data_IF_483537861382
#
_entry.id   IF_483537861382
#
_cell.length_a   1.000
_cell.length_b   1.000
_cell.length_c   1.000
_cell.angle_alpha   90.00
_cell.angle_beta   90.00
_cell.angle_gamma   90.00
#
_symmetry.space_group_name_H-M   'P 1'
#
loop_
_entity.id
_entity.type
_entity.pdbx_description
1 polymer ?
#
# COMPACT_ATOMS: atom_id res chain seq x y z
N UNK A 1 -6.96 -13.34 16.34
CA UNK A 1 -5.75 -13.52 15.26
C UNK A 1 -4.44 -14.07 16.23
N UNK A 2 -3.36 -14.29 15.63
CA UNK A 2 -2.34 -14.53 17.23
C UNK A 2 -1.17 -13.47 16.25
N UNK A 3 -0.73 -12.87 17.45
CA UNK A 3 0.58 -11.56 16.89
C UNK A 3 1.85 -12.91 16.85
N UNK A 4 2.74 -12.66 15.40
CA UNK A 4 3.70 -13.77 15.18
C UNK A 4 4.93 -12.63 15.39
N UNK A 5 4.89 -10.77 14.96
CA UNK A 5 6.09 -10.61 15.72
C UNK A 5 6.01 -9.18 15.06
N UNK A 6 6.22 -8.21 15.49
CA UNK A 6 6.90 -6.79 15.25
C UNK A 6 8.46 -6.14 15.14
N UNK A 7 8.60 -5.58 13.69
CA UNK A 7 10.13 -5.12 13.74
C UNK A 7 10.76 -4.05 13.54
N UNK A 8 11.43 -3.57 13.62
CA UNK A 8 11.79 -3.08 12.89
C UNK A 8 13.01 -2.91 12.09
N UNK A 9 12.90 -2.48 10.93
CA UNK A 9 14.33 -2.89 9.73
C UNK A 9 15.19 -1.37 9.06
N UNK A 10 16.09 -1.28 9.20
CA UNK A 10 17.01 -0.27 8.76
C UNK A 10 16.58 -0.03 7.07
N UNK A 11 16.63 1.37 6.71
CA UNK A 11 16.05 1.91 6.04
C UNK A 11 17.63 2.91 5.61
N UNK A 12 17.93 2.46 4.63
CA UNK A 12 19.56 3.42 3.94
C UNK A 12 18.99 4.51 3.22
N UNK A 13 17.74 4.98 3.74
CA UNK A 13 17.26 6.33 3.05
C UNK A 13 17.42 7.26 4.05
N UNK A 14 16.79 7.07 5.11
CA UNK A 14 16.57 7.68 6.55
C UNK A 14 17.78 7.20 7.50
N UNK A 15 19.09 6.44 7.02
CA UNK A 15 20.00 5.73 7.94
C UNK A 15 20.17 5.58 9.34
N UNK A 16 18.62 4.95 9.64
CA UNK A 16 17.84 4.75 11.02
C UNK A 16 16.93 2.60 10.56
N UNK A 17 16.13 2.59 11.29
CA UNK A 17 15.60 1.55 11.45
C UNK A 17 14.36 1.79 12.03
N UNK A 18 13.83 2.47 10.71
CA UNK A 18 12.55 3.52 10.35
C UNK A 18 11.43 2.95 9.75
N UNK A 19 11.99 1.56 9.02
CA UNK A 19 11.18 0.53 8.26
C UNK A 19 10.16 -0.33 9.02
N UNK A 20 8.98 -0.31 8.81
CA UNK A 20 8.10 -1.57 10.56
C UNK A 20 7.50 -2.47 9.54
N UNK A 21 7.82 -3.36 9.95
CA UNK A 21 6.24 -4.70 9.96
C UNK A 21 5.84 -5.11 11.04
N UNK A 22 3.98 -5.98 10.81
CA UNK A 22 3.59 -6.81 11.68
C UNK A 22 3.76 -8.08 10.84
N UNK A 23 3.27 -8.68 11.67
CA UNK A 23 3.30 -10.33 10.96
C UNK A 23 2.22 -11.36 11.75
N UNK A 24 1.47 -11.52 11.48
CA UNK A 24 0.38 -11.72 12.30
C UNK A 24 -0.42 -13.45 11.64
N UNK A 25 -1.33 -13.87 12.07
CA UNK A 25 -2.10 -15.32 11.49
C UNK A 25 -3.88 -15.14 12.06
N UNK A 26 -4.29 -15.22 11.16
CA UNK A 26 -5.99 -15.45 11.35
C UNK A 26 -5.88 -16.96 12.05
N UNK A 27 -6.54 -17.07 13.30
CA UNK A 27 -6.83 -17.69 14.35
C UNK A 27 -8.70 -18.48 13.84
N UNK A 28 -9.17 -17.61 13.20
CA UNK A 28 -10.78 -17.83 13.52
C UNK A 28 -11.59 -17.79 12.16
N UNK A 29 -10.87 -16.85 10.61
CA UNK A 29 -11.54 -17.37 9.95
C UNK A 29 -10.74 -18.41 8.68
N UNK A 30 -9.45 -18.27 8.77
CA UNK A 30 -8.57 -19.05 8.09
C UNK A 30 -6.80 -18.61 8.60
N UNK A 31 -7.26 -20.03 10.04
CA UNK A 31 -6.21 -20.49 10.33
C UNK A 31 -5.00 -20.78 9.50
N UNK A 32 -4.62 -20.98 8.28
CA UNK A 32 -3.57 -21.04 7.57
C UNK A 32 -3.16 -19.67 6.85
N UNK A 33 -3.69 -18.63 7.50
CA UNK A 33 -3.80 -17.39 6.49
C UNK A 33 -2.77 -16.98 7.10
N UNK A 34 -1.52 -16.15 6.57
CA UNK A 34 0.20 -15.49 7.42
C UNK A 34 -0.68 -14.28 6.95
N UNK A 35 -1.06 -13.03 7.22
CA UNK A 35 -0.80 -11.39 6.97
C UNK A 35 0.87 -10.81 7.04
N UNK A 36 0.92 -10.07 6.29
CA UNK A 36 2.19 -9.59 6.45
C UNK A 36 1.74 -8.04 6.22
N UNK A 37 2.12 -6.93 7.29
CA UNK A 37 0.91 -5.60 6.51
C UNK A 37 2.60 -4.82 7.42
N UNK A 38 3.20 -3.99 6.39
CA UNK A 38 3.48 -2.85 6.06
C UNK A 38 3.15 -1.76 6.62
N UNK A 39 4.01 -0.55 7.34
CA UNK A 39 3.72 0.35 8.44
C UNK A 39 4.01 1.26 7.12
N UNK A 40 2.98 2.62 6.95
CA UNK A 40 2.86 3.53 6.35
C UNK A 40 3.78 4.54 7.04
N UNK A 41 4.38 5.87 6.52
CA UNK A 41 4.76 6.81 7.06
C UNK A 41 3.72 7.71 8.27
N UNK A 42 4.18 7.90 9.15
CA UNK A 42 3.53 8.98 10.50
C UNK A 42 3.02 9.64 9.62
N UNK A 43 1.73 10.34 9.98
CA UNK A 43 1.30 11.19 9.12
C UNK A 43 1.82 13.09 9.47
N UNK A 44 2.69 13.14 10.44
CA UNK A 44 3.17 14.24 10.87
C UNK A 44 4.62 14.04 11.44
N UNK A 45 5.34 13.04 10.77
CA UNK A 45 6.85 12.86 10.54
C UNK A 45 7.04 13.41 9.25
N UNK A 46 7.93 14.96 9.40
CA UNK A 46 8.41 15.72 8.63
C UNK A 46 9.59 14.46 7.78
N UNK A 47 10.35 13.96 8.40
CA UNK A 47 11.76 13.23 7.78
C UNK A 47 11.08 11.60 7.23
N UNK A 48 10.16 11.36 7.93
CA UNK A 48 9.13 9.90 7.20
C UNK A 48 9.09 10.35 5.32
N UNK A 49 7.97 11.34 5.56
CA UNK A 49 7.88 12.02 4.63
C UNK A 49 9.04 12.22 3.26
N UNK A 50 10.01 12.44 3.45
CA UNK A 50 11.16 12.85 2.50
C UNK A 50 11.34 11.29 1.84
N UNK A 51 11.42 10.67 2.45
CA UNK A 51 11.19 9.17 1.33
C UNK A 51 10.11 9.53 0.05
N UNK A 52 9.32 9.64 0.69
CA UNK A 52 7.76 9.38 -0.50
C UNK A 52 8.03 10.98 -1.58
N UNK A 53 8.61 11.98 -0.61
CA UNK A 53 8.90 13.11 -2.24
C UNK A 53 10.02 13.34 -3.04
N UNK A 54 10.85 11.84 -2.18
CA UNK A 54 12.49 11.66 -3.21
C UNK A 54 11.84 11.06 -4.47
N UNK A 55 11.86 11.92 -5.64
CA UNK A 55 11.48 11.54 -6.91
C UNK A 55 12.90 10.73 -7.74
N UNK A 56 13.54 10.45 -7.11
CA UNK A 56 14.50 9.31 -7.43
C UNK A 56 14.01 8.11 -8.18
N UNK A 57 14.92 7.66 -9.10
CA UNK A 57 14.87 6.44 -9.66
C UNK A 57 16.07 5.32 -9.07
N UNK A 58 15.25 4.23 -9.43
CA UNK A 58 16.21 2.89 -8.86
C UNK A 58 15.81 2.05 -10.44
N UNK A 59 17.00 1.75 -11.32
CA UNK A 59 17.04 0.89 -12.52
C UNK A 59 16.97 -0.18 -11.90
N UNK A 60 16.24 -0.87 -12.00
CA UNK A 60 15.83 -2.06 -11.58
C UNK A 60 15.98 -3.12 -12.87
N UNK A 61 17.20 -3.43 -13.33
CA UNK A 61 17.62 -4.44 -14.31
C UNK A 61 16.55 -5.37 -14.76
N UNK A 62 15.48 -5.56 -15.32
CA UNK A 62 15.20 -6.22 -16.13
C UNK A 62 13.60 -6.25 -15.99
N UNK A 63 13.08 -5.18 -14.82
CA UNK A 63 11.80 -4.79 -14.38
C UNK A 63 11.57 -3.68 -14.47
N UNK A 64 12.92 -2.81 -14.65
CA UNK A 64 12.12 -1.48 -14.82
C UNK A 64 12.48 -0.48 -13.75
N UNK A 65 12.07 0.67 -13.51
CA UNK A 65 12.37 1.88 -12.66
C UNK A 65 11.74 2.12 -11.67
N UNK A 66 11.88 1.87 -10.91
CA UNK A 66 11.07 2.20 -9.46
C UNK A 66 11.95 3.24 -8.74
N UNK A 67 10.66 3.14 -7.51
CA UNK A 67 11.21 4.40 -6.61
C UNK A 67 12.17 4.36 -5.70
N UNK A 68 13.21 5.15 -5.76
CA UNK A 68 14.80 4.81 -5.15
C UNK A 68 14.20 4.66 -3.58
N UNK A 69 13.60 5.84 -3.15
CA UNK A 69 13.16 6.02 -1.80
C UNK A 69 12.73 4.73 -0.91
N UNK A 70 11.77 4.42 -1.63
CA UNK A 70 10.95 3.42 -1.17
C UNK A 70 11.56 1.71 -1.39
N UNK A 71 12.41 1.93 -2.07
CA UNK A 71 13.55 0.37 -2.56
C UNK A 71 14.67 0.27 -1.20
N UNK A 72 15.25 1.62 -0.77
CA UNK A 72 16.21 1.83 0.09
C UNK A 72 15.43 1.78 1.34
N UNK A 73 13.93 2.04 2.03
CA UNK A 73 12.96 1.57 2.77
C UNK A 73 13.13 0.01 2.78
N UNK A 74 13.03 -0.81 1.61
CA UNK A 74 12.37 -2.37 1.85
C UNK A 74 13.59 -3.14 2.11
N UNK A 75 15.36 -2.37 1.52
CA UNK A 75 16.15 -2.59 1.92
C UNK A 75 17.25 -3.11 0.67
N UNK A 76 17.41 -2.26 -0.13
CA UNK A 76 17.90 -1.95 -0.96
C UNK A 76 19.65 -0.99 -0.34
N UNK A 77 20.62 -1.73 -1.27
CA UNK A 77 21.76 -1.76 -0.22
C UNK A 77 22.76 -0.76 -1.02
N UNK A 78 22.98 0.44 -0.25
CA UNK A 78 23.83 1.47 -0.68
C UNK A 78 25.04 0.79 -1.46
N UNK A 79 25.60 0.94 -2.74
CA UNK A 79 26.72 -0.57 -3.46
C UNK A 79 26.56 -1.76 -3.93
N UNK A 80 25.39 -2.11 -3.06
CA UNK A 80 25.38 -3.62 -3.40
C UNK A 80 24.06 -4.39 -3.90
N UNK A 81 23.16 -3.01 -4.34
CA UNK A 81 21.80 -3.12 -4.67
C UNK A 81 20.98 -4.31 -3.84
N UNK A 82 20.57 -5.13 -4.63
CA UNK A 82 19.46 -6.34 -4.33
C UNK A 82 20.72 -7.49 -4.55
N UNK A 83 20.85 -8.25 -4.14
CA UNK A 83 21.71 -9.50 -3.51
C UNK A 83 20.64 -10.58 -3.58
N UNK A 84 20.98 -11.71 -3.61
CA UNK A 84 19.73 -12.73 -3.41
C UNK A 84 19.60 -13.17 -2.08
N UNK A 85 21.01 -13.35 -1.67
CA UNK A 85 21.09 -12.99 -0.03
C UNK A 85 22.14 -12.37 0.55
N UNK A 86 22.29 -12.12 1.99
CA UNK A 86 23.18 -10.97 2.53
C UNK A 86 24.43 -11.82 3.21
N UNK A 87 25.39 -11.54 3.11
CA UNK A 87 26.55 -12.36 3.79
C UNK A 87 26.00 -11.93 4.93
N UNK A 88 26.32 -12.93 6.16
CA UNK A 88 26.33 -12.60 7.43
C UNK A 88 27.29 -12.37 8.21
N UNK A 89 27.56 -11.20 8.66
CA UNK A 89 28.16 -10.52 9.46
C UNK A 89 28.01 -10.03 10.76
N UNK A 90 28.87 -10.01 11.93
CA UNK A 90 28.46 -9.53 13.43
C UNK A 90 28.09 -8.04 13.23
N UNK A 91 28.19 -7.39 12.51
CA UNK A 91 27.50 -6.28 12.81
C UNK A 91 26.49 -5.77 11.44
N UNK A 92 25.23 -6.67 10.96
CA UNK A 92 24.58 -6.52 9.84
C UNK A 92 23.58 -6.12 10.41
N UNK A 93 22.70 -4.68 9.55
CA UNK A 93 21.77 -3.69 9.26
C UNK A 93 20.62 -5.36 8.99
N UNK A 94 19.66 -5.18 10.11
CA UNK A 94 18.18 -5.93 9.42
C UNK A 94 17.37 -4.92 8.35
N UNK A 95 17.42 -5.61 7.09
CA UNK A 95 16.35 -5.28 5.99
C UNK A 95 15.37 -6.04 5.92
N UNK A 96 13.96 -4.87 5.61
CA UNK A 96 13.06 -5.15 5.48
C UNK A 96 12.86 -6.63 4.50
N UNK A 97 13.27 -7.18 3.71
CA UNK A 97 13.10 -7.58 2.58
C UNK A 97 13.54 -9.25 3.29
N UNK A 98 14.79 -8.78 3.60
CA UNK A 98 15.31 -10.37 3.90
C UNK A 98 14.96 -11.13 4.94
N UNK A 99 14.14 -10.18 6.11
CA UNK A 99 13.84 -10.46 7.24
C UNK A 99 12.81 -11.48 6.72
N UNK A 100 11.61 -10.87 6.30
CA UNK A 100 10.70 -11.23 6.06
C UNK A 100 10.62 -11.81 5.64
N UNK A 101 11.04 -12.15 4.04
CA UNK A 101 11.13 -13.28 3.17
C UNK A 101 11.67 -14.73 4.44
N UNK A 102 12.69 -14.54 5.03
CA UNK A 102 13.70 -15.49 5.78
C UNK A 102 12.41 -16.34 6.73
N UNK A 103 11.64 -15.13 7.42
CA UNK A 103 10.65 -15.37 8.37
C UNK A 103 9.25 -16.16 7.89
N UNK A 104 8.69 -15.89 6.46
CA UNK A 104 7.95 -16.30 5.99
C UNK A 104 8.34 -17.64 5.73
N UNK A 105 9.51 -18.28 4.72
CA UNK A 105 10.22 -19.01 4.82
C UNK A 105 10.32 -20.33 6.04
N UNK A 106 10.38 -20.12 7.14
CA UNK A 106 10.07 -20.44 8.62
C UNK A 106 8.47 -20.93 8.82
N UNK A 107 7.96 -20.12 8.83
CA UNK A 107 6.62 -20.04 9.11
C UNK A 107 5.55 -21.32 8.30
N UNK A 108 6.00 -20.86 6.95
CA UNK A 108 5.17 -21.72 5.65
C UNK A 108 5.92 -23.06 6.17
N UNK A 109 7.17 -22.83 6.25
CA UNK A 109 7.61 -24.36 6.57
C UNK A 109 6.98 -25.44 7.32
N UNK A 110 6.37 -24.96 8.55
CA UNK A 110 5.95 -25.56 9.54
C UNK A 110 4.58 -25.71 9.41
N UNK A 111 3.95 -25.02 8.24
CA UNK A 111 2.79 -25.52 7.93
C UNK A 111 2.66 -25.55 6.68
N UNK A 112 2.58 -26.62 5.96
CA UNK A 112 2.51 -26.65 4.08
C UNK A 112 1.25 -26.19 3.63
N UNK A 113 -0.12 -26.14 4.35
CA UNK A 113 -0.91 -25.62 3.89
C UNK A 113 -1.04 -23.78 4.02
N UNK A 114 -0.70 -23.23 4.77
CA UNK A 114 -0.42 -22.16 5.09
C UNK A 114 -0.22 -21.36 3.73
N UNK A 115 -0.57 -20.19 3.64
CA UNK A 115 -0.61 -19.29 2.97
C UNK A 115 0.05 -17.55 3.23
N UNK A 116 0.03 -16.65 2.48
CA UNK A 116 0.27 -14.94 2.86
C UNK A 116 -0.80 -14.40 1.64
N UNK A 117 -0.71 -13.10 2.75
CA UNK A 117 -1.14 -11.89 1.85
C UNK A 117 0.14 -11.17 2.36
N UNK A 118 0.39 -9.89 1.59
CA UNK A 118 0.60 -8.78 1.85
C UNK A 118 0.07 -7.60 1.58
N UNK A 119 -0.25 -6.43 2.93
CA UNK A 119 -0.74 -5.39 3.25
C UNK A 119 0.09 -4.28 3.46
N UNK A 120 -0.72 -3.55 3.29
CA UNK A 120 -0.45 -1.72 3.79
C UNK A 120 -1.24 -0.48 3.50
N UNK A 121 -1.24 0.41 4.32
CA UNK A 121 -1.38 1.98 3.74
C UNK A 121 -0.42 2.61 3.46
N UNK A 122 -0.41 3.61 2.74
CA UNK A 122 0.44 4.74 2.14
C UNK A 122 1.58 3.91 1.96
N UNK A 123 2.88 4.82 2.48
CA UNK A 123 4.32 3.80 2.14
C UNK A 123 4.21 2.33 2.29
N UNK A 124 3.19 2.03 3.42
CA UNK A 124 3.83 0.50 3.86
C UNK A 124 3.18 -0.13 2.17
N UNK A 125 2.02 0.31 1.75
CA UNK A 125 1.25 -0.18 0.85
C UNK A 125 2.37 -0.25 -0.96
N UNK A 126 2.81 0.69 -0.75
CA UNK A 126 3.85 0.60 -1.30
C UNK A 126 5.20 -0.38 -1.64
N UNK A 127 5.79 -0.34 -0.34
CA UNK A 127 6.07 -1.15 0.36
C UNK A 127 6.19 -3.17 0.44
N UNK A 128 4.92 -2.85 0.29
CA UNK A 128 4.05 -4.44 -0.05
C UNK A 128 4.18 -5.00 -1.40
N UNK A 129 3.60 -4.23 -2.37
CA UNK A 129 4.11 -4.41 -3.70
C UNK A 129 5.72 -4.03 -4.62
N UNK A 130 5.97 -3.60 -3.75
CA UNK A 130 7.65 -3.87 -4.09
C UNK A 130 8.56 -5.14 -3.20
N UNK A 131 7.95 -5.22 -2.44
CA UNK A 131 8.23 -6.95 -1.91
C UNK A 131 7.83 -7.88 -2.70
N UNK A 132 7.03 -7.98 -3.06
CA UNK A 132 6.69 -8.85 -3.80
C UNK A 132 7.70 -8.90 -5.76
N UNK A 133 7.46 -7.82 -5.64
CA UNK A 133 8.21 -7.32 -7.10
C UNK A 133 9.84 -7.41 -6.53
N UNK A 134 10.45 -7.70 -5.79
CA UNK A 134 11.65 -8.31 -5.53
C UNK A 134 11.52 -9.95 -5.07
N UNK A 135 10.56 -10.21 -4.55
CA UNK A 135 10.73 -12.17 -4.35
C UNK A 135 10.21 -12.23 -6.24
N UNK A 136 9.75 -11.87 -6.94
CA UNK A 136 9.48 -12.30 -8.50
C UNK A 136 11.05 -12.25 -9.03
N UNK A 137 11.75 -10.89 -8.87
CA UNK A 137 13.06 -10.56 -9.65
C UNK A 137 14.15 -11.54 -8.66
N UNK A 138 13.92 -12.08 -7.64
CA UNK A 138 14.69 -13.02 -7.08
C UNK A 138 14.15 -14.60 -7.01
N UNK A 139 13.46 -14.71 -8.01
CA UNK A 139 12.37 -16.00 -8.56
C UNK A 139 12.36 -17.12 -7.38
N UNK A 140 11.79 -16.33 -5.95
CA UNK A 140 10.94 -17.19 -5.26
C UNK A 140 9.96 -17.78 -5.49
N UNK A 141 10.22 -18.57 -5.93
CA UNK A 141 8.64 -19.25 -7.14
C UNK A 141 7.95 -19.81 -5.91
N UNK A 142 8.94 -20.82 -5.01
CA UNK A 142 7.45 -21.44 -3.75
C UNK A 142 7.63 -20.44 -2.87
N UNK A 143 7.47 -19.01 -2.41
CA UNK A 143 6.73 -18.25 -1.72
C UNK A 143 5.87 -17.46 -2.49
N UNK A 144 6.03 -17.15 -4.05
CA UNK A 144 5.33 -16.72 -5.14
C UNK A 144 4.05 -17.48 -4.89
N UNK A 145 4.16 -19.23 -4.81
CA UNK A 145 2.98 -19.84 -5.60
C UNK A 145 1.98 -20.06 -3.29
N UNK A 146 2.88 -19.48 -2.44
CA UNK A 146 2.02 -19.37 -1.74
C UNK A 146 1.17 -17.81 -1.05
N UNK A 147 1.72 -17.29 -1.93
CA UNK A 147 1.44 -15.73 -1.40
C UNK A 147 -0.34 -15.81 -2.38
N UNK A 148 -1.11 -15.27 -1.63
CA UNK A 148 -2.79 -15.45 -2.34
C UNK A 148 -2.78 -14.21 -2.56
N UNK A 149 -2.85 -12.97 -2.30
CA UNK A 149 -2.64 -11.42 -2.83
C UNK A 149 -2.10 -10.74 -2.17
N UNK A 150 -2.28 -9.39 -2.78
CA UNK A 150 -1.52 -8.15 -2.00
C UNK A 150 -2.85 -7.18 -2.56
N UNK A 151 -3.20 -6.25 -0.99
CA UNK A 151 -4.01 -5.49 -0.77
C UNK A 151 -3.68 -4.29 -0.23
N UNK A 152 -3.69 -3.06 -1.32
CA UNK A 152 -3.00 -2.07 -0.79
C UNK A 152 -4.21 -0.86 -0.63
N UNK A 153 -3.90 0.32 0.30
CA UNK A 153 -4.76 1.24 0.66
C UNK A 153 -3.85 2.44 0.80
N UNK A 154 -4.42 3.40 -0.09
CA UNK A 154 -3.68 4.83 -0.22
C UNK A 154 -2.75 4.91 -0.64
N UNK A 155 -2.01 3.57 -1.90
CA UNK A 155 -0.56 3.03 -2.37
C UNK A 155 -0.59 4.47 -3.32
N UNK A 156 1.17 4.88 -2.90
CA UNK A 156 1.86 6.02 -3.77
C UNK A 156 2.11 5.08 -5.30
N UNK A 157 2.18 5.76 -5.84
CA UNK A 157 2.73 5.34 -7.26
C UNK A 157 4.31 4.59 -7.40
N UNK A 158 4.55 3.51 -7.60
CA UNK A 158 5.95 3.31 -7.14
C UNK A 158 6.99 2.79 -8.10
N UNK A 159 6.84 3.23 -9.26
CA UNK A 159 7.37 2.59 -10.68
C UNK A 159 6.87 2.87 -11.96
N UNK A 160 7.46 2.84 -13.16
CA UNK A 160 7.15 3.02 -14.52
C UNK A 160 6.20 2.28 -15.00
N UNK A 161 5.99 2.36 -16.04
CA UNK A 161 4.83 1.23 -17.31
C UNK A 161 5.94 -0.22 -17.67
N UNK A 162 7.08 -0.08 -17.28
CA UNK A 162 7.75 -1.24 -17.41
C UNK A 162 7.72 -2.07 -16.29
N UNK A 163 8.13 -1.43 -15.29
CA UNK A 163 7.78 -2.22 -13.92
C UNK A 163 6.34 -3.02 -13.82
N UNK A 164 4.63 -2.27 -14.56
CA UNK A 164 3.57 -2.50 -14.68
C UNK A 164 3.93 -3.41 -15.86
N UNK A 165 4.35 -3.56 -16.52
CA UNK A 165 4.22 -5.02 -17.58
C UNK A 165 4.81 -6.09 -16.93
N UNK A 166 6.13 -6.05 -16.28
CA UNK A 166 6.58 -7.26 -15.64
C UNK A 166 5.70 -7.60 -14.55
N UNK A 167 4.89 -6.58 -13.55
CA UNK A 167 4.34 -7.17 -12.65
C UNK A 167 3.21 -8.06 -13.00
N UNK A 168 2.69 -7.29 -13.83
CA UNK A 168 1.24 -7.93 -14.48
C UNK A 168 1.30 -9.46 -15.20
N UNK A 169 2.28 -9.39 -15.88
CA UNK A 169 2.63 -10.66 -15.96
C UNK A 169 3.23 -11.86 -14.60
N UNK A 170 4.06 -11.56 -13.87
CA UNK A 170 4.14 -12.34 -12.41
C UNK A 170 2.88 -12.69 -12.14
N UNK A 171 2.35 -11.49 -11.62
CA UNK A 171 0.51 -11.49 -11.45
C UNK A 171 -0.18 -12.80 -11.19
N UNK A 172 0.04 -12.75 -13.10
CA UNK A 172 -0.81 -13.83 -13.64
C UNK A 172 -0.75 -15.25 -13.94
N UNK A 173 1.07 -15.14 -13.68
CA UNK A 173 2.08 -16.10 -13.82
C UNK A 173 1.45 -17.13 -12.52
N UNK A 174 1.57 -16.35 -11.59
CA UNK A 174 1.09 -16.93 -10.48
C UNK A 174 -0.04 -17.12 -9.50
N UNK A 175 -1.16 -16.53 -10.15
CA UNK A 175 -2.40 -16.43 -9.79
C UNK A 175 -2.40 -15.48 -8.87
N UNK A 176 -1.77 -14.53 -8.75
CA UNK A 176 -1.58 -13.70 -7.21
C UNK A 176 -2.71 -12.17 -7.70
N UNK A 177 -3.77 -12.62 -6.16
CA UNK A 177 -4.80 -11.02 -6.58
C UNK A 177 -3.79 -9.81 -6.23
N UNK A 178 -4.20 -8.68 -6.77
CA UNK A 178 -3.82 -7.88 -6.31
C UNK A 178 -4.67 -6.64 -6.20
N UNK A 179 -4.72 -5.59 -4.70
CA UNK A 179 -5.95 -4.81 -5.45
C UNK A 179 -5.74 -3.36 -4.89
N UNK A 180 -5.57 -2.40 -5.63
CA UNK A 180 -5.59 -0.92 -4.38
C UNK A 180 -6.59 -0.67 -4.69
N UNK A 181 -6.65 -0.23 -2.85
CA UNK A 181 -7.96 0.56 -2.70
C UNK A 181 -7.45 1.98 -2.51
N UNK A 182 -8.35 2.77 -3.29
CA UNK A 182 -8.41 4.75 -3.10
C UNK A 182 -10.05 4.86 -2.15
N UNK A 183 -9.46 5.55 -1.65
CA UNK A 183 -10.60 6.39 -1.03
C UNK A 183 -10.84 7.95 -1.76
N UNK A 184 -11.82 8.32 -2.21
CA UNK A 184 -12.33 9.50 -2.83
C UNK A 184 -11.22 10.81 -3.50
N UNK A 185 -10.96 11.59 -2.64
CA UNK A 185 -9.80 12.60 -3.16
C UNK A 185 -8.56 12.32 -2.51
N UNK A 186 -8.28 10.95 -1.85
CA UNK A 186 -6.89 10.95 -1.40
C UNK A 186 -6.01 10.96 -2.32
N UNK A 187 -5.05 12.53 -1.82
CA UNK A 187 -3.86 12.69 -2.74
C UNK A 187 -2.69 11.30 -3.06
N UNK A 188 -2.43 10.61 -1.95
CA UNK A 188 -1.10 9.71 -2.06
C UNK A 188 -0.91 9.09 -2.87
N UNK A 189 -2.53 8.40 -3.72
CA UNK A 189 -2.19 7.34 -4.60
C UNK A 189 -1.75 8.37 -5.79
N UNK A 190 -1.97 9.71 -6.06
CA UNK A 190 -1.77 10.30 -7.27
C UNK A 190 -0.36 11.15 -6.93
N UNK A 191 0.66 10.81 -6.41
CA UNK A 191 2.13 10.90 -6.03
C UNK A 191 2.59 9.82 -6.32
N UNK A 192 4.07 10.28 -6.81
CA UNK A 192 4.54 11.15 -7.79
C UNK A 192 3.70 11.49 -8.59
N UNK A 193 3.75 12.70 -8.89
CA UNK A 193 2.87 13.50 -10.08
C UNK A 193 3.72 13.07 -11.48
N UNK A 194 2.84 12.91 -12.58
CA UNK A 194 3.02 12.59 -14.12
C UNK A 194 3.26 13.91 -14.09
N UNK A 195 4.68 14.11 -14.78
CA UNK A 195 5.36 15.27 -15.85
C UNK A 195 5.12 14.91 -17.07
N UNK A 196 4.56 15.98 -18.20
CA UNK A 196 4.32 15.53 -19.70
C UNK A 196 5.34 14.99 -20.02
N UNK A 197 6.77 14.62 -19.57
CA UNK A 197 8.05 14.37 -20.03
C UNK A 197 8.03 13.00 -20.19
N UNK A 198 7.65 11.65 -20.57
CA UNK A 198 8.53 10.35 -20.53
C UNK A 198 9.19 9.74 -19.66
N UNK A 199 9.20 10.26 -18.28
CA UNK A 199 9.50 9.39 -17.32
C UNK A 199 8.55 9.36 -16.37
N UNK A 200 7.16 8.48 -16.42
CA UNK A 200 6.18 8.60 -15.34
C UNK A 200 6.17 7.22 -14.22
N UNK A 201 5.59 8.05 -13.28
CA UNK A 201 5.19 7.07 -12.30
C UNK A 201 4.14 6.54 -12.62
N UNK A 202 3.67 5.47 -12.79
CA UNK A 202 2.14 5.09 -13.18
C UNK A 202 1.89 3.73 -11.91
N UNK A 203 0.90 3.36 -12.27
CA UNK A 203 0.19 2.61 -11.03
C UNK A 203 -0.31 1.26 -11.88
N UNK A 204 -0.11 -0.20 -11.79
CA UNK A 204 -0.48 -1.08 -12.00
C UNK A 204 -1.65 -2.08 -11.50
N UNK A 205 -2.20 -2.60 -12.40
CA UNK A 205 -3.54 -3.80 -11.62
C UNK A 205 -4.25 -2.92 -11.00
N UNK A 206 -5.66 -3.49 -10.86
CA UNK A 206 -7.30 -3.11 -10.81
C UNK A 206 -7.28 -1.63 -9.47
N UNK A 207 -7.87 -1.10 -9.57
CA UNK A 207 -7.97 0.14 -8.86
C UNK A 207 -9.50 -0.26 -8.27
N UNK A 208 -9.61 -0.38 -6.97
CA UNK A 208 -11.18 -0.83 -6.59
C UNK A 208 -11.11 0.89 -5.68
N UNK A 209 -11.95 1.89 -5.78
CA UNK A 209 -11.83 3.19 -6.21
C UNK A 209 -13.25 3.36 -4.79
N UNK A 210 -13.28 3.81 -3.75
CA UNK A 210 -14.62 4.44 -3.46
C UNK A 210 -15.00 6.03 -3.38
N UNK A 211 -16.24 6.12 -3.55
CA UNK A 211 -16.46 7.00 -3.15
C UNK A 211 -16.59 8.45 -1.47
N UNK A 212 -17.18 9.16 -1.67
CA UNK A 212 -17.17 9.71 -0.09
C UNK A 212 -18.86 8.96 0.67
N UNK A 213 -19.61 7.98 -0.37
CA UNK A 213 -20.31 7.52 -0.21
C UNK A 213 -20.29 5.75 0.31
N UNK A 214 -19.25 5.43 0.62
CA UNK A 214 -18.86 4.14 -0.15
C UNK A 214 -19.21 3.47 -1.04
N UNK A 215 -19.57 4.01 -2.05
CA UNK A 215 -19.99 3.34 -3.18
C UNK A 215 -18.69 2.96 -3.47
N UNK A 216 -18.02 1.76 -4.09
CA UNK A 216 -16.95 0.96 -4.81
C UNK A 216 -17.14 1.03 -6.12
N UNK A 217 -16.18 1.06 -7.33
CA UNK A 217 -15.86 0.75 -8.76
C UNK A 217 -14.45 0.66 -8.78
N UNK A 218 -14.66 -0.72 -9.46
CA UNK A 218 -13.14 -1.04 -10.40
C UNK A 218 -12.83 0.05 -10.84
N UNK A 219 -11.87 0.59 -11.43
CA UNK A 219 -11.26 1.16 -12.75
C UNK A 219 -9.97 0.47 -12.90
N UNK A 220 -9.66 0.70 -13.77
CA UNK A 220 -8.02 0.36 -14.73
C UNK A 220 -6.93 1.48 -14.12
N UNK A 221 -7.54 2.52 -14.57
CA UNK A 221 -6.97 4.09 -13.73
C UNK A 221 -7.18 4.10 -12.43
N UNK A 222 -6.52 6.01 -11.97
CA UNK A 222 -7.31 6.79 -10.93
C UNK A 222 -8.07 7.03 -11.53
N UNK A 223 -9.32 7.24 -10.80
CA UNK A 223 -10.04 8.35 -11.10
C UNK A 223 -9.75 10.27 -10.77
N UNK A 224 -9.97 10.08 -12.13
CA UNK A 224 -9.70 11.78 -12.15
C UNK A 224 -8.35 12.30 -12.60
N UNK A 225 -8.02 12.16 -13.52
CA UNK A 225 -7.05 12.61 -14.52
C UNK A 225 -6.54 13.96 -14.13
N UNK A 226 -7.39 15.04 -14.02
CA UNK A 226 -7.46 16.62 -13.88
C UNK A 226 -7.15 16.64 -12.41
N UNK A 227 -7.03 16.03 -11.60
CA UNK A 227 -7.30 16.38 -9.94
C UNK A 227 -6.48 17.38 -9.33
N UNK A 228 -4.94 17.80 -10.02
CA UNK A 228 -4.74 19.01 -9.93
C UNK A 228 -5.29 20.47 -11.04
N UNK A 229 -6.57 19.93 -11.01
CA UNK A 229 -6.87 21.37 -12.32
C UNK A 229 -7.33 22.55 -11.04
N UNK A 230 -7.66 23.57 -11.38
CA UNK A 230 -8.01 24.36 -10.40
C UNK A 230 -9.69 24.09 -10.21
N UNK A 231 -10.57 23.90 -11.54
CA UNK A 231 -11.69 23.48 -11.62
C UNK A 231 -11.89 22.64 -10.59
N UNK A 232 -11.27 20.98 -10.16
CA UNK A 232 -11.53 20.17 -9.56
C UNK A 232 -11.36 20.63 -8.02
N UNK A 233 -10.68 21.68 -7.40
CA UNK A 233 -10.07 22.23 -6.60
C UNK A 233 -11.45 22.51 -5.59
N UNK A 234 -12.41 23.40 -6.69
CA UNK A 234 -13.92 23.38 -6.42
C UNK A 234 -14.36 22.43 -5.79
N UNK A 235 -14.69 21.49 -6.63
CA UNK A 235 -15.36 19.87 -6.42
C UNK A 235 -14.58 19.00 -5.00
N UNK A 236 -13.28 19.18 -4.45
CA UNK A 236 -12.52 18.72 -3.63
C UNK A 236 -12.91 19.67 -2.50
N UNK A 237 -13.13 20.65 -2.32
CA UNK A 237 -13.38 21.41 -1.49
C UNK A 237 -14.83 21.49 -0.98
N UNK A 238 -16.05 21.14 -2.09
CA UNK A 238 -17.51 20.48 -1.56
C UNK A 238 -17.33 19.13 -0.96
N UNK A 239 -16.44 18.56 -1.44
CA UNK A 239 -16.30 17.02 -0.84
C UNK A 239 -15.71 16.98 0.62
N UNK A 240 -14.67 18.03 0.61
CA UNK A 240 -14.44 18.09 2.00
C UNK A 240 -15.62 18.41 3.39
N UNK A 241 -16.15 19.69 2.73
CA UNK A 241 -17.40 20.21 3.26
C UNK A 241 -18.31 18.70 3.63
N UNK A 242 -18.72 18.00 2.64
CA UNK A 242 -19.61 17.13 3.05
C UNK A 242 -19.27 16.33 3.76
N UNK A 243 -17.48 15.67 3.19
CA UNK A 243 -17.03 14.59 4.26
C UNK A 243 -17.10 15.33 5.90
N UNK A 244 -16.89 16.72 6.40
CA UNK A 244 -17.11 16.91 7.79
C UNK A 244 -18.58 16.91 8.18
N UNK A 245 -19.40 17.53 7.45
CA UNK A 245 -20.81 17.15 7.51
C UNK A 245 -21.13 15.76 7.85
N UNK A 246 -20.74 14.76 7.16
CA UNK A 246 -21.10 13.38 7.47
C UNK A 246 -20.50 12.44 8.45
N UNK A 247 -19.36 13.23 9.11
CA UNK A 247 -18.97 12.82 10.25
C UNK A 247 -19.36 12.91 11.79
N UNK A 248 -20.40 13.90 11.55
CA UNK A 248 -21.41 13.89 12.90
C UNK A 248 -22.51 13.17 12.02
N UNK A 249 -23.22 12.96 11.04
CA UNK A 249 -24.35 12.13 11.07
C UNK A 249 -24.09 10.84 10.88
N UNK A 250 -22.98 10.05 10.38
CA UNK A 250 -22.60 8.83 10.54
C UNK A 250 -22.83 7.73 11.51
N UNK A 251 -22.58 8.36 12.80
CA UNK A 251 -22.92 7.73 13.78
C UNK A 251 -24.70 7.00 13.87
N UNK A 252 -25.27 8.26 13.73
CA UNK A 252 -26.40 7.96 13.40
C UNK A 252 -27.57 7.27 12.78
N UNK A 253 -26.80 7.23 11.51
CA UNK A 253 -27.13 5.82 10.25
C UNK A 253 -26.82 5.06 10.21
N UNK A 254 -24.98 4.73 10.60
CA UNK A 254 -24.55 3.49 10.61
C UNK A 254 -24.81 2.44 11.81
N UNK A 255 -24.74 3.21 12.64
CA UNK A 255 -25.44 2.50 14.16
C UNK A 255 -23.75 2.78 15.15
N UNK A 256 -24.02 2.34 16.38
CA UNK A 256 -22.91 2.12 17.43
C UNK A 256 -21.41 1.98 17.21
N UNK A 257 -21.06 0.79 15.68
CA UNK A 257 -20.25 0.15 15.14
C UNK A 257 -18.99 1.65 14.71
N UNK A 258 -19.73 2.31 14.02
CA UNK A 258 -19.07 3.43 13.42
C UNK A 258 -19.00 4.89 14.41
N UNK A 259 -17.62 5.10 15.17
CA UNK A 259 -17.98 6.28 15.88
C UNK A 259 -16.56 7.19 15.11
N UNK A 260 -16.38 8.24 14.31
CA UNK A 260 -15.50 8.91 14.18
C UNK A 260 -14.79 9.36 15.28
N UNK A 261 -13.54 9.53 15.02
CA UNK A 261 -13.10 10.01 16.89
C UNK A 261 -12.98 11.97 16.49
N UNK A 262 -13.12 12.20 17.42
CA UNK A 262 -12.45 13.91 17.92
C UNK A 262 -11.93 14.07 16.82
N UNK A 263 -10.12 13.32 16.70
CA UNK A 263 -9.03 13.39 15.89
C UNK A 263 -9.49 13.57 14.45
N UNK A 264 -10.36 12.81 14.33
CA UNK A 264 -10.38 12.45 12.60
C UNK A 264 -11.82 13.95 12.76
N UNK A 265 -12.49 14.19 13.09
CA UNK A 265 -13.39 15.75 12.86
C UNK A 265 -12.34 16.36 12.66
N UNK A 266 -11.08 16.93 13.52
CA UNK A 266 -10.34 18.01 13.32
C UNK A 266 -9.68 18.04 12.16
N UNK A 267 -8.96 16.56 11.89
CA UNK A 267 -8.55 16.49 10.41
C UNK A 267 -9.21 16.72 9.05
N UNK A 268 -10.90 16.64 9.64
CA UNK A 268 -11.91 17.23 8.58
C UNK A 268 -12.05 18.28 8.38
N UNK A 269 -11.85 19.50 9.62
CA UNK A 269 -11.65 20.55 9.06
C UNK A 269 -10.59 21.15 8.79
N UNK A 270 -9.20 20.53 8.96
CA UNK A 270 -8.21 20.76 8.11
C UNK A 270 -8.17 20.14 6.88
N UNK A 271 -8.59 19.04 6.10
CA UNK A 271 -9.21 18.73 5.06
C UNK A 271 -10.14 20.05 4.05
N UNK A 272 -10.45 20.56 4.53
CA UNK A 272 -10.84 22.18 3.92
C UNK A 272 -10.04 22.87 3.75
N UNK A 273 -8.70 23.16 3.83
CA UNK A 273 -7.58 24.03 3.71
C UNK A 273 -6.75 23.28 2.79
N UNK A 274 -6.81 21.75 3.15
CA UNK A 274 -6.20 21.21 2.27
C UNK A 274 -7.07 19.33 1.75
N UNK A 275 -7.45 19.76 1.09
CA UNK A 275 -9.03 18.61 0.43
C UNK A 275 -7.77 17.27 -0.31
N UNK A 276 -8.14 15.99 -0.06
CA UNK A 276 -7.30 14.72 0.20
C UNK A 276 -6.53 14.29 1.02
N UNK A 277 -5.96 15.04 1.46
CA UNK A 277 -4.91 15.34 3.11
C UNK A 277 -5.83 14.24 4.25
N UNK A 278 -7.11 14.76 4.29
CA UNK A 278 -7.81 13.98 5.22
C UNK A 278 -8.57 12.67 5.19
N UNK A 279 -8.68 12.32 3.55
CA UNK A 279 -9.11 11.12 2.85
C UNK A 279 -7.99 10.31 2.71
N UNK A 280 -7.15 10.76 2.98
CA UNK A 280 -5.72 9.62 2.93
C UNK A 280 -5.21 9.24 4.64
N UNK A 281 -6.47 9.29 5.37
CA UNK A 281 -6.20 9.12 6.87
C UNK A 281 -6.63 7.54 7.12
N UNK A 282 -6.09 6.54 7.63
CA UNK A 282 -6.51 5.03 8.02
C UNK A 282 -7.78 4.72 7.92
N UNK A 283 -8.46 5.27 9.45
CA UNK A 283 -9.84 5.24 9.66
C UNK A 283 -10.91 5.42 8.11
N UNK A 284 -10.56 5.80 7.45
CA UNK A 284 -11.54 6.00 5.47
C UNK A 284 -11.31 4.99 5.57
N UNK A 285 -10.16 4.25 4.97
CA UNK A 285 -10.24 3.25 4.69
C UNK A 285 -10.79 1.53 5.40
N UNK A 286 -10.79 1.74 6.55
CA UNK A 286 -11.60 0.67 7.32
C UNK A 286 -12.32 1.35 7.08
N UNK A 287 -12.93 2.12 7.12
CA UNK A 287 -14.51 2.26 6.91
C UNK A 287 -14.90 2.16 5.35
N UNK A 288 -14.09 2.08 4.54
CA UNK A 288 -14.90 1.70 3.30
C UNK A 288 -14.59 -0.10 3.09
N UNK A 289 -13.89 -0.58 3.42
CA UNK A 289 -13.51 -2.22 3.74
C UNK A 289 -14.91 -2.51 4.86
N UNK A 290 -15.62 -2.20 5.73
CA UNK A 290 -16.80 -2.26 6.44
C UNK A 290 -18.07 -1.87 6.06
N UNK A 291 -18.21 -0.54 5.56
CA UNK A 291 -19.49 -0.27 5.35
C UNK A 291 -19.39 -0.30 3.25
N UNK A 292 -18.47 -0.20 3.03
CA UNK A 292 -18.41 0.11 1.33
C UNK A 292 -19.38 -1.17 0.82
N UNK A 293 -19.92 -0.54 -0.31
CA UNK A 293 -20.77 -1.24 -1.45
C UNK A 293 -20.09 -1.90 -2.37
N UNK A 294 -19.77 -2.78 -3.06
CA UNK A 294 -19.65 -3.36 -4.00
C UNK A 294 -20.57 -3.31 -5.42
N UNK A 295 -20.53 -2.74 -6.48
CA UNK A 295 -21.38 -3.31 -8.05
C UNK A 295 -21.78 -4.73 -8.01
N UNK A 296 -23.30 -5.17 -8.01
CA UNK A 296 -23.62 -6.25 -8.33
C UNK A 296 -22.93 -6.74 -9.75
N UNK A 297 -22.19 -7.70 -9.23
CA UNK A 297 -21.53 -8.67 -10.24
C UNK A 297 -19.91 -9.02 -10.01
N UNK A 298 -19.52 -8.62 -9.17
CA UNK A 298 -17.72 -8.66 -8.44
C UNK A 298 -17.78 -9.14 -7.39
N UNK A 299 -18.99 -9.62 -6.77
CA UNK A 299 -19.36 -10.16 -5.77
C UNK A 299 -18.91 -12.30 -5.95
N UNK A 300 -19.18 -12.25 -7.26
CA UNK A 300 -18.97 -13.39 -8.10
C UNK A 300 -17.82 -13.21 -8.96
N UNK A 301 -16.59 -12.63 -8.91
CA UNK A 301 -15.68 -12.66 -9.75
C UNK A 301 -14.39 -12.70 -8.97
N UNK A 302 -13.86 -13.95 -9.73
CA UNK A 302 -12.51 -14.31 -8.73
C UNK A 302 -11.40 -12.75 -8.92
N UNK A 303 -11.93 -11.88 -9.22
CA UNK A 303 -11.26 -10.59 -8.73
C UNK A 303 -10.94 -9.81 -7.59
N UNK A 304 -12.12 -10.28 -6.34
CA UNK A 304 -12.15 -10.20 -5.33
C UNK A 304 -11.20 -11.37 -4.38
#
# INVERSE_FOLDING_TARGET
>A
MEFLGFNNFWNDYLEDAATQAIMFQDTRVDPNLIVVAFRGTEPFDPEAWRTDVDLSWYEFKGVGKTHSGFMKALGLQKNKGWPKEIEQGINQKKYAYYEIRQRLRELLQKNENAKFILTGHSLGGALAILFLTVLAKHEEEWLMHKLEGVYTFGQPRVGDYQLGGYMENKLKQYDVRYLRFVYCNDIVPRVPYDDDDNDFFTHFGPCLYYNSFYKGKILKDEPNKNYFSATWAIFKFMNAVWELIRSFIIPYTRGHEYKESWLMKIMRIFGLVFPGLAEHLPPDYVNVTRLGSLPLGLQDSKVI
#
